data_IF_022651576303
#
_entry.id   IF_022651576303
#
_cell.length_a   1.000
_cell.length_b   1.000
_cell.length_c   1.000
_cell.angle_alpha   90.00
_cell.angle_beta   90.00
_cell.angle_gamma   90.00
#
_symmetry.space_group_name_H-M   'P 1'
#
loop_
_entity.id
_entity.type
_entity.pdbx_description
1 polymer ?
#
# COMPACT_ATOMS: atom_id res chain seq x y z
N UNK A 1 -19.79 3.65 -24.92
CA UNK A 1 -19.03 3.31 -23.61
C UNK A 1 -19.58 2.04 -23.06
N UNK A 2 -18.11 1.10 -23.26
CA UNK A 2 -18.53 -0.60 -22.11
C UNK A 2 -18.78 -0.09 -21.14
N UNK A 3 -19.51 -0.37 -20.19
CA UNK A 3 -20.26 -0.07 -18.76
C UNK A 3 -19.75 -1.29 -17.94
N UNK A 4 -18.90 -2.34 -18.37
CA UNK A 4 -18.56 -3.29 -17.67
C UNK A 4 -17.87 -3.01 -16.78
N UNK A 5 -17.95 -3.66 -15.31
CA UNK A 5 -17.01 -3.60 -14.37
C UNK A 5 -15.89 -4.69 -14.67
N UNK A 6 -14.59 -4.78 -14.56
CA UNK A 6 -13.84 -5.63 -14.82
C UNK A 6 -13.29 -6.00 -13.27
N UNK A 7 -13.39 -7.20 -12.45
CA UNK A 7 -12.92 -7.90 -11.37
C UNK A 7 -11.95 -8.57 -11.75
N UNK A 8 -10.87 -8.75 -10.76
CA UNK A 8 -9.50 -9.03 -11.39
C UNK A 8 -9.65 -10.21 -10.06
N UNK A 9 -8.52 -11.37 -10.42
CA UNK A 9 -8.01 -12.34 -9.64
C UNK A 9 -6.69 -11.53 -9.06
N UNK A 10 -6.64 -11.57 -7.65
CA UNK A 10 -5.60 -10.75 -6.86
C UNK A 10 -4.25 -12.13 -7.04
N UNK A 11 -2.74 -11.47 -6.58
CA UNK A 11 -1.85 -11.92 -6.45
C UNK A 11 -1.56 -12.28 -4.88
N UNK A 12 -1.36 -13.61 -4.10
CA UNK A 12 -1.34 -13.31 -2.65
C UNK A 12 0.36 -13.49 -2.38
N UNK A 13 1.32 -13.08 -1.73
CA UNK A 13 2.82 -13.14 -1.42
C UNK A 13 2.53 -14.20 0.03
N UNK A 14 3.58 -15.10 0.24
CA UNK A 14 4.06 -15.44 1.44
C UNK A 14 4.72 -14.52 1.95
N UNK A 15 5.09 -14.05 3.17
CA UNK A 15 6.01 -13.36 4.00
C UNK A 15 6.23 -13.49 5.43
N UNK A 16 7.29 -13.82 5.75
CA UNK A 16 7.68 -14.05 6.95
C UNK A 16 7.14 -13.49 8.42
N UNK A 17 6.20 -12.64 7.65
CA UNK A 17 5.50 -11.92 9.05
C UNK A 17 3.99 -11.82 8.92
N UNK A 18 4.03 -12.40 7.70
CA UNK A 18 1.96 -13.10 7.27
C UNK A 18 1.53 -13.58 7.84
N UNK A 19 -0.33 -13.48 8.00
CA UNK A 19 -0.64 -14.16 8.43
C UNK A 19 -2.12 -15.24 8.00
N UNK A 20 -2.96 -15.26 8.55
CA UNK A 20 -4.29 -16.18 8.01
C UNK A 20 -5.08 -15.62 7.75
N UNK A 21 -5.50 -13.77 7.97
CA UNK A 21 -6.42 -13.23 7.75
C UNK A 21 -7.27 -12.96 6.50
N UNK A 22 -6.23 -12.75 5.18
CA UNK A 22 -6.71 -13.11 3.99
C UNK A 22 -7.32 -14.36 4.16
N UNK A 23 -6.93 -15.77 4.11
CA UNK A 23 -8.06 -16.42 3.74
C UNK A 23 -9.41 -16.36 4.67
N UNK A 24 -9.34 -16.55 6.21
CA UNK A 24 -10.27 -16.19 6.57
C UNK A 24 -11.30 -15.28 6.56
N UNK A 25 -10.96 -13.98 6.43
CA UNK A 25 -11.64 -12.97 6.05
C UNK A 25 -12.27 -13.02 4.71
N UNK A 26 -10.99 -12.77 3.79
CA UNK A 26 -11.71 -12.17 2.52
C UNK A 26 -11.60 -13.47 1.31
N UNK A 27 -11.79 -14.90 2.19
CA UNK A 27 -12.37 -16.19 1.63
C UNK A 27 -11.13 -16.74 0.31
N UNK A 28 -10.18 -15.78 0.74
CA UNK A 28 -9.28 -16.40 -0.27
C UNK A 28 -8.56 -17.86 0.17
N UNK A 29 -8.58 -18.87 -1.08
CA UNK A 29 -8.07 -20.37 -1.14
C UNK A 29 -6.64 -20.16 -1.23
N UNK A 30 -6.19 -20.24 -0.11
CA UNK A 30 -4.11 -19.80 -0.36
C UNK A 30 -3.85 -20.89 0.36
N UNK A 31 -2.83 -21.63 -0.07
CA UNK A 31 -2.47 -22.57 0.82
C UNK A 31 -1.27 -22.01 1.66
N UNK A 32 -0.93 -22.19 2.81
CA UNK A 32 -0.26 -21.68 4.19
C UNK A 32 -0.65 -20.69 5.17
N UNK A 33 -0.13 -20.48 6.70
CA UNK A 33 -0.39 -20.03 7.13
C UNK A 33 0.47 -18.33 8.06
N UNK A 34 0.96 -18.02 6.57
CA UNK A 34 2.40 -16.92 6.25
C UNK A 34 1.78 -16.04 5.04
N UNK A 35 0.62 -16.20 4.70
CA UNK A 35 0.17 -14.73 3.86
C UNK A 35 -0.09 -13.64 4.11
N UNK A 36 1.10 -12.69 3.79
CA UNK A 36 1.29 -11.61 4.41
C UNK A 36 0.58 -9.88 3.31
N UNK A 37 0.22 -10.54 2.25
CA UNK A 37 -0.31 -9.81 0.85
C UNK A 37 -1.22 -10.55 0.31
N UNK A 38 -1.93 -9.53 -0.14
CA UNK A 38 -2.89 -9.65 -1.49
C UNK A 38 -2.94 -8.17 -2.62
N UNK A 39 -2.42 -9.09 -3.83
CA UNK A 39 -2.39 -7.86 -4.55
C UNK A 39 -3.70 -7.84 -5.46
N UNK A 40 -4.74 -6.85 -5.06
CA UNK A 40 -6.20 -6.79 -5.21
C UNK A 40 -5.89 -6.47 -6.60
N UNK A 41 -5.18 -5.78 -7.43
CA UNK A 41 -5.11 -4.36 -8.63
C UNK A 41 -3.68 -4.53 -8.51
N UNK A 42 -3.43 -4.89 -9.47
CA UNK A 42 -1.74 -4.76 -10.03
C UNK A 42 -1.50 -5.44 -10.91
N UNK A 43 -0.81 -4.28 -11.60
CA UNK A 43 -0.45 -5.19 -13.50
C UNK A 43 1.03 -5.03 -13.21
N UNK A 44 1.93 -5.10 -11.72
CA UNK A 44 3.63 -4.99 -11.56
C UNK A 44 3.66 -6.68 -12.26
N UNK A 45 5.02 -6.56 -12.70
CA UNK A 45 5.76 -7.87 -13.36
C UNK A 45 6.28 -8.57 -12.41
N UNK A 46 6.35 -8.44 -10.74
CA UNK A 46 6.08 -9.23 -9.70
C UNK A 46 5.31 -9.51 -9.23
N UNK A 47 4.12 -9.55 -9.57
CA UNK A 47 2.41 -9.61 -9.28
C UNK A 47 1.21 -9.34 -9.88
N UNK A 48 1.17 -9.54 -11.47
CA UNK A 48 0.33 -9.42 -12.07
C UNK A 48 -0.91 -9.78 -12.11
N UNK A 49 -1.91 -8.94 -11.83
CA UNK A 49 -3.75 -9.72 -11.98
C UNK A 49 -4.00 -9.99 -13.21
N UNK A 50 -5.17 -10.68 -12.68
CA UNK A 50 -5.93 -11.67 -14.02
C UNK A 50 -7.89 -10.93 -13.90
N UNK A 51 -7.50 -10.72 -15.20
CA UNK A 51 -9.55 -10.09 -15.21
C UNK A 51 -10.21 -11.20 -15.23
N UNK A 52 -11.11 -11.26 -14.18
CA UNK A 52 -11.71 -12.75 -13.94
C UNK A 52 -13.06 -13.32 -14.91
N UNK A 53 -13.76 -11.76 -15.25
CA UNK A 53 -14.88 -11.47 -16.30
C UNK A 53 -14.79 -11.26 -17.32
N UNK A 54 -16.04 -11.82 -18.00
CA UNK A 54 -16.67 -10.41 -19.37
C UNK A 54 -15.41 -11.03 -20.67
N UNK A 55 -15.22 -10.27 -21.59
CA UNK A 55 -14.56 -10.47 -22.95
C UNK A 55 -13.26 -10.23 -22.55
N UNK A 56 -12.40 -10.17 -21.54
CA UNK A 56 -10.51 -9.85 -21.16
C UNK A 56 -10.53 -10.86 -20.32
N UNK A 57 -11.62 -12.08 -19.95
CA UNK A 57 -11.60 -12.96 -18.89
C UNK A 57 -9.75 -13.79 -18.81
N UNK A 58 -9.24 -14.08 -18.21
CA UNK A 58 -7.91 -14.53 -18.37
C UNK A 58 -6.46 -13.76 -18.94
N UNK A 59 -6.70 -12.29 -19.29
CA UNK A 59 -6.04 -11.23 -19.94
C UNK A 59 -5.52 -10.92 -18.55
N UNK A 60 -4.10 -10.85 -18.33
CA UNK A 60 -3.24 -9.93 -17.12
C UNK A 60 -3.86 -8.38 -17.63
N UNK A 61 -3.87 -7.78 -16.07
CA UNK A 61 -3.64 -6.41 -16.33
C UNK A 61 -2.57 -5.47 -17.12
N UNK A 62 -2.13 -5.73 -17.03
CA UNK A 62 -0.80 -5.11 -17.91
C UNK A 62 -0.86 -5.43 -19.31
N UNK A 63 -1.54 -6.80 -19.48
CA UNK A 63 -1.40 -6.83 -20.72
C UNK A 63 -2.98 -5.67 -21.33
N UNK A 64 -3.83 -6.10 -20.82
CA UNK A 64 -5.32 -5.12 -20.95
C UNK A 64 -4.96 -3.76 -20.99
N UNK A 65 -4.32 -2.87 -19.81
CA UNK A 65 -3.98 -1.84 -20.49
C UNK A 65 -3.24 -1.16 -21.14
N UNK A 66 -1.91 -2.51 -21.73
CA UNK A 66 -1.18 -2.14 -23.03
C UNK A 66 -2.55 -1.92 -24.16
N UNK A 67 -3.21 -3.23 -24.48
CA UNK A 67 -3.55 -3.53 -25.54
C UNK A 67 -5.80 -2.59 -25.75
N UNK A 68 -5.69 -2.17 -24.25
CA UNK A 68 -7.35 -1.84 -24.49
C UNK A 68 -6.90 -0.68 -23.71
N UNK A 69 -6.39 1.02 -23.93
CA UNK A 69 -6.05 2.09 -23.04
C UNK A 69 -7.44 2.88 -23.37
N UNK A 70 -8.43 2.17 -23.90
CA UNK A 70 -9.80 3.04 -23.82
C UNK A 70 -10.21 2.80 -22.86
N UNK A 71 -10.51 1.61 -21.92
CA UNK A 71 -11.44 1.11 -20.65
C UNK A 71 -10.55 1.97 -19.72
N UNK A 72 -9.32 3.11 -19.89
CA UNK A 72 -8.68 3.69 -18.95
C UNK A 72 -8.43 5.00 -19.29
N UNK A 73 -9.53 5.33 -20.39
CA UNK A 73 -9.21 6.72 -20.41
C UNK A 73 -8.60 7.49 -21.57
N UNK A 74 -7.50 6.70 -22.45
CA UNK A 74 -6.73 6.52 -23.02
C UNK A 74 -5.56 7.51 -22.61
N UNK A 75 -5.08 7.49 -21.13
CA UNK A 75 -3.93 8.67 -20.01
C UNK A 75 -2.99 8.76 -21.06
N UNK A 76 -2.15 7.73 -21.89
CA UNK A 76 -1.06 7.76 -22.30
C UNK A 76 0.03 7.34 -21.89
N UNK A 77 -0.30 6.89 -20.28
CA UNK A 77 0.87 6.47 -18.98
C UNK A 77 1.57 5.28 -19.90
N UNK A 78 2.77 5.41 -19.86
CA UNK A 78 3.75 3.87 -20.53
C UNK A 78 3.10 2.59 -19.89
N UNK A 79 2.70 2.53 -18.41
CA UNK A 79 2.80 1.30 -17.22
C UNK A 79 1.02 2.13 -16.44
N UNK A 80 0.67 0.70 -16.12
CA UNK A 80 -0.53 1.23 -15.31
C UNK A 80 0.21 1.60 -13.72
N UNK A 81 -0.64 2.99 -13.15
CA UNK A 81 0.35 3.51 -12.22
C UNK A 81 0.37 3.33 -11.21
N UNK A 82 -0.99 2.25 -10.71
CA UNK A 82 -1.30 2.28 -8.65
C UNK A 82 -1.38 0.61 -8.93
N UNK A 83 -0.89 0.25 -7.46
CA UNK A 83 -1.27 -1.44 -6.92
C UNK A 83 -2.09 -1.27 -5.84
N UNK A 84 -3.04 -1.60 -5.46
CA UNK A 84 -3.64 -2.12 -4.49
C UNK A 84 -3.81 -3.24 -3.44
N UNK A 85 -3.48 -3.06 -2.46
CA UNK A 85 -3.35 -4.62 -1.66
C UNK A 85 -3.88 -4.26 -0.49
N UNK A 86 -4.30 -6.09 0.07
CA UNK A 86 -4.77 -6.19 1.73
C UNK A 86 -3.49 -6.48 2.39
N UNK A 87 -3.13 -5.92 3.52
CA UNK A 87 -1.79 -7.01 3.98
C UNK A 87 -2.44 -6.88 4.95
N UNK A 88 -2.08 -8.22 5.66
CA UNK A 88 -1.98 -9.03 7.04
C UNK A 88 -0.78 -9.02 7.80
N UNK A 89 -0.46 -8.39 8.41
CA UNK A 89 0.47 -8.27 9.15
C UNK A 89 0.29 -8.74 10.92
N UNK A 90 1.07 -10.48 10.43
CA UNK A 90 0.81 -11.09 11.98
C UNK A 90 2.02 -10.63 13.03
N UNK A 91 3.03 -10.39 12.17
CA UNK A 91 4.01 -9.44 13.01
C UNK A 91 4.53 -8.30 12.27
N UNK A 92 5.50 -8.24 12.97
CA UNK A 92 5.90 -6.43 12.68
C UNK A 92 6.51 -6.47 11.11
N UNK A 93 6.13 -5.68 9.89
CA UNK A 93 6.61 -5.20 8.47
C UNK A 93 8.46 -4.72 9.07
N UNK A 94 9.22 -4.86 8.40
CA UNK A 94 10.64 -4.43 8.56
C UNK A 94 10.15 -2.72 8.65
N UNK A 95 11.39 -1.69 9.44
CA UNK A 95 11.48 -0.48 9.61
C UNK A 95 12.29 0.11 8.04
N UNK A 96 11.31 0.32 7.17
CA UNK A 96 11.79 0.84 5.60
C UNK A 96 11.47 2.46 4.99
N UNK A 97 11.56 2.93 4.34
CA UNK A 97 11.63 3.99 3.64
C UNK A 97 11.68 3.63 1.65
N UNK A 98 10.78 4.71 1.48
CA UNK A 98 10.65 4.49 -0.33
C UNK A 98 10.97 5.66 -1.05
N UNK A 99 11.90 5.35 -1.87
CA UNK A 99 12.31 6.63 -2.87
C UNK A 99 11.30 7.76 -3.50
N UNK A 100 11.55 8.85 -4.17
CA UNK A 100 10.29 9.21 -5.05
C UNK A 100 10.51 8.58 -6.21
N UNK A 101 10.29 9.54 -7.48
CA UNK A 101 10.12 8.97 -8.42
C UNK A 101 11.62 9.52 -8.95
N UNK A 102 12.05 10.91 -8.60
CA UNK A 102 13.46 11.11 -9.15
C UNK A 102 14.44 10.52 -8.70
N UNK A 103 14.61 9.95 -8.00
CA UNK A 103 15.61 9.02 -7.48
C UNK A 103 15.36 7.54 -8.01
N UNK A 104 14.35 7.07 -7.68
CA UNK A 104 13.44 5.78 -8.59
C UNK A 104 13.81 5.70 -9.90
N UNK A 105 13.65 6.34 -10.70
CA UNK A 105 14.22 6.70 -12.41
C UNK A 105 15.75 6.64 -12.19
N UNK A 106 16.62 6.92 -11.44
CA UNK A 106 18.24 6.92 -11.87
C UNK A 106 18.82 5.86 -11.28
N UNK A 107 18.36 5.46 -10.32
CA UNK A 107 18.45 4.22 -8.91
C UNK A 107 18.00 2.77 -9.17
N UNK A 108 16.85 3.09 -10.06
CA UNK A 108 15.99 1.68 -9.87
C UNK A 108 15.55 1.65 -11.58
N UNK A 109 16.50 1.77 -11.86
CA UNK A 109 16.50 1.02 -13.80
C UNK A 109 14.82 2.37 -14.13
N UNK A 110 14.65 2.69 -13.94
CA UNK A 110 13.48 3.57 -14.43
C UNK A 110 12.37 3.21 -13.75
N UNK A 111 12.21 3.13 -12.51
CA UNK A 111 10.94 2.54 -11.93
C UNK A 111 10.91 3.58 -11.40
N UNK A 112 9.15 3.49 -11.04
CA UNK A 112 8.36 4.39 -9.91
C UNK A 112 8.85 4.78 -8.65
N UNK A 113 8.81 5.78 -8.26
CA UNK A 113 8.93 5.90 -6.97
C UNK A 113 7.57 5.03 -6.09
N UNK A 114 7.55 5.51 -4.64
CA UNK A 114 6.57 4.77 -3.93
C UNK A 114 6.29 5.60 -3.06
N UNK A 115 5.17 6.43 -3.50
CA UNK A 115 4.02 6.88 -2.76
C UNK A 115 2.99 6.27 -2.25
N UNK A 116 2.74 5.77 -1.17
CA UNK A 116 1.36 4.93 -0.70
C UNK A 116 0.88 5.95 0.74
N UNK A 117 -0.89 5.09 1.09
CA UNK A 117 -1.34 5.30 1.79
C UNK A 117 -1.90 3.99 2.33
N UNK A 118 -2.62 4.33 3.79
CA UNK A 118 -2.86 3.12 4.32
C UNK A 118 -4.49 3.03 4.89
N UNK A 119 -5.24 2.32 4.80
CA UNK A 119 -6.46 2.32 5.60
C UNK A 119 -6.69 0.90 6.36
N UNK A 120 -7.13 1.46 7.96
CA UNK A 120 -6.51 0.36 8.83
C UNK A 120 -7.96 0.02 8.53
N UNK A 121 -7.84 -1.59 8.08
CA UNK A 121 -9.24 -2.36 8.51
C UNK A 121 -9.71 -2.82 9.78
N UNK A 122 -8.06 -3.54 10.27
CA UNK A 122 -8.59 -3.47 12.00
C UNK A 122 -7.26 -3.45 12.70
N UNK A 123 -7.50 -3.34 13.88
CA UNK A 123 -6.31 -3.95 14.72
C UNK A 123 -5.81 -4.10 15.88
N UNK A 124 -5.11 -4.61 16.50
CA UNK A 124 -5.19 -4.88 17.85
C UNK A 124 -5.57 -3.61 18.50
N UNK A 125 -5.75 -4.10 20.29
CA UNK A 125 -5.77 -2.81 21.63
C UNK A 125 -4.68 -2.33 21.31
N UNK A 126 -4.63 -0.69 21.65
CA UNK A 126 -3.91 -0.16 21.53
C UNK A 126 -2.34 -0.44 20.76
N UNK A 127 -2.69 -0.45 19.21
CA UNK A 127 -1.51 -0.60 18.25
C UNK A 127 -1.09 0.61 17.70
N UNK A 128 0.39 0.53 17.33
CA UNK A 128 0.50 1.68 17.05
C UNK A 128 1.51 1.10 15.80
N UNK A 129 1.78 2.34 14.53
CA UNK A 129 2.37 1.99 13.22
C UNK A 129 4.11 3.16 13.74
N UNK A 130 4.85 2.30 13.08
CA UNK A 130 5.95 3.14 12.40
C UNK A 130 6.12 4.68 11.83
N UNK A 131 5.76 6.01 11.97
CA UNK A 131 5.79 7.18 11.22
C UNK A 131 6.51 8.18 11.36
N UNK A 132 8.00 8.13 10.60
CA UNK A 132 8.70 9.12 10.97
C UNK A 132 10.18 8.60 11.63
N UNK A 133 10.65 9.38 12.10
CA UNK A 133 12.14 9.09 12.98
C UNK A 133 12.34 11.02 13.80
N UNK A 134 13.25 10.38 14.84
CA UNK A 134 13.22 11.83 15.53
C UNK A 134 14.39 12.57 15.25
N UNK A 135 15.78 11.54 14.56
CA UNK A 135 16.68 12.59 14.03
C UNK A 135 16.15 14.03 13.34
N UNK A 136 17.44 14.87 14.06
CA UNK A 136 17.69 15.93 13.59
C UNK A 136 18.13 16.36 12.14
N UNK A 137 19.32 16.29 12.18
CA UNK A 137 20.16 16.73 11.12
C UNK A 137 20.68 14.83 10.93
N UNK A 138 21.70 15.11 9.12
CA UNK A 138 21.49 13.76 8.61
C UNK A 138 22.63 13.18 9.10
N UNK A 139 23.89 13.40 9.76
CA UNK A 139 24.76 13.24 10.79
C UNK A 139 24.02 12.00 11.84
N UNK A 140 23.14 12.66 13.02
CA UNK A 140 22.24 12.30 13.96
C UNK A 140 22.14 10.88 13.44
N UNK A 141 21.15 11.25 12.45
CA UNK A 141 20.62 9.89 11.34
C UNK A 141 21.67 8.79 11.04
N UNK A 142 22.04 8.96 10.14
CA UNK A 142 23.51 7.95 10.15
C UNK A 142 23.89 7.38 11.12
N UNK A 143 24.34 8.42 12.72
CA UNK A 143 24.88 7.89 13.71
C UNK A 143 23.59 6.79 14.36
N UNK A 144 23.05 6.81 14.69
CA UNK A 144 21.66 6.44 15.20
C UNK A 144 20.97 5.02 14.68
N UNK A 145 21.39 5.12 12.92
CA UNK A 145 21.41 3.82 12.13
C UNK A 145 22.45 3.18 12.66
N UNK A 146 23.15 3.53 12.89
CA UNK A 146 24.57 2.85 12.70
C UNK A 146 24.75 2.55 13.81
N UNK A 147 24.41 2.37 15.10
CA UNK A 147 25.04 2.70 15.91
C UNK A 147 23.43 1.62 16.86
N UNK A 148 22.71 1.17 16.14
CA UNK A 148 21.44 0.53 16.69
C UNK A 148 20.77 1.10 16.92
N UNK A 149 20.02 1.99 17.21
CA UNK A 149 19.52 3.10 18.16
C UNK A 149 18.15 2.99 17.86
N UNK A 150 17.76 1.82 17.68
CA UNK A 150 16.44 1.73 16.94
C UNK A 150 15.16 2.29 17.58
N UNK A 151 15.16 2.03 19.14
CA UNK A 151 13.90 2.87 19.98
C UNK A 151 14.20 4.67 20.16
N UNK A 152 15.36 5.11 19.97
CA UNK A 152 15.19 6.46 19.97
C UNK A 152 14.95 6.93 18.44
N UNK A 153 15.46 6.21 17.43
CA UNK A 153 15.72 6.67 16.23
C UNK A 153 13.79 6.73 15.72
N UNK A 154 12.91 5.37 16.50
CA UNK A 154 11.38 5.27 15.45
C UNK A 154 10.89 6.66 15.93
N UNK A 155 9.79 6.83 15.22
CA UNK A 155 8.52 7.58 15.98
C UNK A 155 7.06 6.63 16.13
N UNK A 156 6.21 6.39 16.95
CA UNK A 156 5.29 5.54 16.77
C UNK A 156 4.24 6.18 16.53
N UNK A 157 3.09 6.48 16.30
CA UNK A 157 1.84 7.06 15.93
C UNK A 157 1.01 6.16 16.57
N UNK A 158 -0.14 6.16 17.48
CA UNK A 158 -1.47 5.18 17.85
C UNK A 158 -2.33 4.87 16.81
N UNK A 159 -2.56 4.19 16.20
CA UNK A 159 -3.63 3.87 14.78
C UNK A 159 -5.09 3.32 15.48
N UNK A 160 -5.88 2.76 15.37
CA UNK A 160 -7.41 2.39 15.24
C UNK A 160 -8.28 1.85 13.55
N UNK A 161 -9.29 1.01 14.00
CA UNK A 161 -10.02 0.61 12.55
C UNK A 161 -10.40 2.30 12.55
N UNK A 162 -10.35 2.10 10.73
CA UNK A 162 -10.79 3.33 10.26
C UNK A 162 -9.95 4.53 10.39
N UNK A 163 -9.32 4.55 10.93
CA UNK A 163 -7.81 5.32 10.34
C UNK A 163 -6.95 5.41 8.96
N UNK A 164 -6.76 6.31 8.29
CA UNK A 164 -6.18 6.95 7.65
C UNK A 164 -4.78 7.59 7.22
N UNK A 165 -3.63 6.71 6.57
CA UNK A 165 -2.74 7.73 6.59
C UNK A 165 -2.00 7.60 5.22
N UNK A 166 -1.10 9.01 5.18
CA UNK A 166 -0.72 8.99 3.96
C UNK A 166 0.77 8.70 4.31
N UNK A 167 1.55 8.26 3.49
CA UNK A 167 2.96 7.89 3.97
C UNK A 167 3.57 8.86 2.45
N UNK A 168 4.45 9.59 2.20
CA UNK A 168 5.05 10.26 1.63
C UNK A 168 6.38 9.48 1.13
N UNK A 169 7.26 9.49 0.31
CA UNK A 169 8.52 9.39 0.18
C UNK A 169 9.22 10.27 1.27
N UNK A 170 10.34 8.93 1.55
CA UNK A 170 11.33 9.57 2.51
C UNK A 170 10.84 9.36 3.54
N UNK A 171 9.48 9.08 3.84
CA UNK A 171 9.42 8.82 5.33
C UNK A 171 9.63 7.69 5.99
N UNK A 172 10.36 7.85 7.20
CA UNK A 172 10.61 6.13 7.62
C UNK A 172 9.00 5.30 8.23
N UNK A 173 9.28 4.33 7.46
CA UNK A 173 7.69 3.93 8.13
C UNK A 173 7.61 1.98 8.45
N UNK A 174 7.06 1.69 9.48
CA UNK A 174 7.08 0.06 9.49
C UNK A 174 5.06 0.03 9.97
N UNK A 175 4.72 -1.05 9.27
CA UNK A 175 3.38 -1.70 9.90
C UNK A 175 3.68 -2.51 10.96
N UNK A 176 2.71 -2.82 11.81
CA UNK A 176 3.37 -3.25 13.44
C UNK A 176 2.36 -4.71 13.43
N UNK A 177 2.94 -5.62 13.75
CA UNK A 177 1.85 -7.30 14.20
C UNK A 177 0.94 -6.85 15.00
N UNK A 178 -0.30 -7.58 14.27
CA UNK A 178 -1.85 -7.67 14.80
C UNK A 178 -2.44 -6.38 14.34
N UNK A 179 -1.83 -5.70 12.51
CA UNK A 179 -2.97 -4.73 11.71
C UNK A 179 -2.72 -5.67 10.53
N UNK A 180 -4.17 -5.30 9.90
CA UNK A 180 -4.61 -5.52 9.03
C UNK A 180 -5.31 -4.27 8.27
N UNK A 181 -4.50 -3.61 7.14
CA UNK A 181 -5.30 -2.56 6.40
C UNK A 181 -5.13 -2.97 4.60
N UNK A 182 -5.52 -2.27 3.96
CA UNK A 182 -5.92 -1.67 2.70
C UNK A 182 -4.77 -0.66 2.66
N UNK A 183 -3.73 -0.78 1.77
CA UNK A 183 -2.76 0.09 0.88
C UNK A 183 -2.78 0.27 -0.69
N UNK A 184 -3.02 1.48 -0.46
CA UNK A 184 -2.88 1.94 -2.09
C UNK A 184 -1.53 2.97 -2.52
N UNK A 185 -1.05 2.56 -3.52
CA UNK A 185 0.36 2.95 -3.66
C UNK A 185 0.49 3.00 -5.47
N UNK A 186 1.68 3.96 -5.47
CA UNK A 186 2.24 3.84 -7.09
C UNK A 186 2.84 2.54 -7.39
N UNK A 187 2.43 1.80 -8.65
CA UNK A 187 3.09 0.57 -8.99
C UNK A 187 4.63 0.39 -8.80
N UNK A 188 4.75 0.02 -7.56
CA UNK A 188 6.39 0.09 -7.20
C UNK A 188 6.37 -0.64 -6.03
N UNK A 189 7.67 -1.91 -6.30
CA UNK A 189 7.61 -3.10 -5.17
C UNK A 189 9.20 -2.43 -4.52
N UNK A 190 9.57 -1.25 -4.71
CA UNK A 190 11.19 -0.72 -4.09
C UNK A 190 10.38 -0.73 -3.11
N UNK A 191 11.68 -1.25 -2.02
CA UNK A 191 11.86 -1.28 -0.38
C UNK A 191 13.20 -0.68 0.09
N UNK A 192 13.35 0.00 0.48
CA UNK A 192 14.93 0.30 1.02
C UNK A 192 14.54 -0.34 2.60
N UNK A 193 14.90 -1.23 3.01
CA UNK A 193 14.86 -1.90 4.29
C UNK A 193 16.43 -0.71 4.70
N UNK A 194 15.82 -0.73 6.07
CA UNK A 194 16.99 0.14 7.46
C UNK A 194 17.16 -1.12 8.43
N UNK A 195 15.84 -1.48 8.87
CA UNK A 195 15.95 -2.58 9.67
C UNK A 195 15.32 -4.08 10.16
N UNK A 196 15.28 -4.42 10.17
CA UNK A 196 14.46 -5.82 10.27
C UNK A 196 14.66 -6.98 11.03
N UNK A 197 14.88 -6.34 12.37
CA UNK A 197 14.96 -7.01 13.55
C UNK A 197 15.76 -7.91 13.68
N UNK A 198 16.67 -8.29 13.29
CA UNK A 198 18.01 -9.70 12.90
C UNK A 198 16.70 -10.89 12.42
N UNK A 199 15.58 -10.63 12.01
CA UNK A 199 15.06 -11.82 11.48
C UNK A 199 15.69 -12.67 10.56
N UNK A 200 15.58 -13.92 10.67
CA UNK A 200 16.27 -14.39 9.33
C UNK A 200 15.09 -14.93 8.39
N UNK A 201 15.19 -15.17 7.12
CA UNK A 201 14.22 -15.33 5.94
C UNK A 201 14.86 -16.42 5.28
N UNK A 202 14.60 -17.85 5.32
CA UNK A 202 15.15 -19.05 4.82
C UNK A 202 16.79 -19.24 5.33
N UNK A 203 16.94 -18.94 6.97
CA UNK A 203 18.54 -19.36 7.50
C UNK A 203 19.31 -17.97 7.36
N UNK A 204 18.83 -17.24 6.42
CA UNK A 204 19.47 -15.67 6.18
C UNK A 204 19.16 -14.41 6.52
N UNK A 205 19.76 -13.86 7.30
CA UNK A 205 18.63 -12.32 7.33
C UNK A 205 18.31 -11.69 5.61
N UNK A 206 17.38 -10.77 5.89
CA UNK A 206 17.01 -10.06 4.72
C UNK A 206 18.16 -9.13 4.39
N UNK A 207 18.34 -9.13 3.19
CA UNK A 207 19.25 -7.34 2.83
C UNK A 207 18.99 -6.36 3.54
N UNK A 208 19.42 -5.66 3.80
CA UNK A 208 19.17 -4.46 4.50
C UNK A 208 20.11 -2.97 3.31
N UNK A 209 19.22 -1.94 3.03
CA UNK A 209 19.57 -0.99 1.79
C UNK A 209 20.21 0.33 3.19
N UNK A 210 20.88 0.37 3.53
CA UNK A 210 21.34 1.37 4.44
C UNK A 210 21.80 2.66 3.69
N UNK A 211 22.76 2.69 2.74
CA UNK A 211 23.37 4.05 2.06
C UNK A 211 22.05 4.48 1.15
N UNK A 212 20.90 3.34 0.64
CA UNK A 212 19.99 4.21 -0.14
C UNK A 212 19.18 4.40 0.49
N UNK A 213 19.05 4.20 1.94
CA UNK A 213 17.74 4.62 3.04
C UNK A 213 18.26 6.08 3.37
N UNK A 214 19.66 6.15 3.64
CA UNK A 214 20.20 7.48 4.23
C UNK A 214 19.85 8.52 3.07
N UNK A 215 20.32 8.21 2.19
CA UNK A 215 20.00 8.75 0.81
C UNK A 215 18.94 9.94 0.64
N UNK A 216 17.61 8.65 0.66
CA UNK A 216 16.23 8.90 0.67
C UNK A 216 15.68 9.72 2.09
N UNK A 217 15.55 9.20 2.96
CA UNK A 217 15.16 9.63 4.32
C UNK A 217 15.02 10.66 4.39
N UNK A 218 13.99 11.62 4.60
CA UNK A 218 13.75 13.09 5.14
C UNK A 218 14.13 13.58 6.36
N UNK A 219 15.39 14.74 6.60
CA UNK A 219 15.67 14.86 7.75
C UNK A 219 15.71 16.52 7.61
N UNK A 220 14.80 16.96 8.78
CA UNK A 220 14.26 16.62 9.87
C UNK A 220 13.28 15.47 9.59
N UNK A 221 12.50 14.89 10.11
CA UNK A 221 11.20 13.75 10.11
C UNK A 221 9.99 14.82 9.71
N UNK A 222 9.42 14.95 8.79
CA UNK A 222 8.03 15.92 8.77
C UNK A 222 7.01 15.58 9.84
N UNK A 223 5.93 16.15 10.42
CA UNK A 223 4.91 15.73 11.00
C UNK A 223 4.12 14.96 10.14
N UNK A 224 3.88 14.25 10.93
CA UNK A 224 2.54 12.78 10.38
C UNK A 224 1.31 13.28 11.63
N UNK A 225 1.59 13.99 12.25
CA UNK A 225 0.34 14.60 12.45
C UNK A 225 -1.06 15.05 12.00
N UNK A 226 -0.63 15.59 10.38
CA UNK A 226 -1.73 15.95 9.32
C UNK A 226 -1.76 14.99 8.31
N UNK A 227 -0.95 13.80 8.77
CA UNK A 227 -1.06 12.79 7.66
C UNK A 227 -2.05 11.67 8.20
N UNK A 228 -2.56 12.04 9.51
CA UNK A 228 -3.64 10.70 9.59
C UNK A 228 -4.45 11.43 9.81
N UNK A 229 -5.92 10.64 9.13
CA UNK A 229 -7.05 11.21 8.71
C UNK A 229 -8.09 10.17 9.68
N UNK A 230 -8.74 10.77 11.09
CA UNK A 230 -9.48 9.66 11.68
C UNK A 230 -11.29 9.78 10.85
N UNK A 231 -11.41 8.60 10.11
CA UNK A 231 -12.39 8.46 9.42
C UNK A 231 -13.31 7.47 10.40
N UNK A 232 -14.97 8.13 10.37
CA UNK A 232 -15.90 7.34 11.12
C UNK A 232 -17.03 6.87 9.91
N UNK A 233 -17.64 5.76 9.80
CA UNK A 233 -18.83 5.23 8.89
C UNK A 233 -19.65 6.29 8.86
N UNK A 234 -20.04 6.33 7.69
CA UNK A 234 -21.18 7.70 7.67
C UNK A 234 -21.92 6.80 6.13
N UNK A 235 -23.24 6.37 6.12
CA UNK A 235 -23.73 5.64 5.53
C UNK A 235 -24.38 6.48 4.58
N UNK A 236 -24.20 6.13 3.07
CA UNK A 236 -24.33 6.73 1.66
C UNK A 236 -23.86 7.98 1.81
N UNK A 237 -22.62 7.93 2.45
CA UNK A 237 -21.29 9.27 1.79
C UNK A 237 -20.43 8.72 1.83
N UNK A 238 -20.10 9.84 0.50
CA UNK A 238 -18.20 9.30 -0.19
C UNK A 238 -18.19 10.51 0.48
N UNK A 239 -17.00 10.01 1.43
CA UNK A 239 -15.79 10.82 1.99
C UNK A 239 -14.39 11.18 1.06
N UNK A 240 -14.26 11.95 0.59
CA UNK A 240 -12.53 11.96 0.00
C UNK A 240 -11.70 12.23 1.85
N UNK A 241 -10.83 11.10 1.10
CA UNK A 241 -9.96 10.75 2.34
C UNK A 241 -8.41 11.70 1.87
N UNK A 242 -7.57 11.12 1.12
CA UNK A 242 -6.79 12.17 0.28
C UNK A 242 -6.87 12.31 -1.60
N UNK A 243 -5.97 13.89 -1.49
CA UNK A 243 -6.00 14.05 -3.05
C UNK A 243 -4.49 14.41 -3.54
N UNK A 244 -4.02 13.54 -4.05
CA UNK A 244 -2.22 13.74 -4.01
C UNK A 244 -2.05 13.44 -5.92
N UNK A 245 -0.81 13.90 -6.23
CA UNK A 245 -0.26 13.84 -7.59
C UNK A 245 -0.50 12.58 -8.35
N UNK A 246 -0.53 11.26 -7.58
CA UNK A 246 -0.70 9.98 -8.22
C UNK A 246 -2.33 9.54 -8.15
N UNK A 247 -3.17 9.99 -6.85
CA UNK A 247 -4.34 9.40 -6.63
C UNK A 247 -4.89 10.61 -6.15
N UNK A 248 -6.16 9.51 -6.05
CA UNK A 248 -7.71 10.19 -5.07
C UNK A 248 -8.06 9.19 -4.39
N UNK A 249 -8.44 9.32 -2.70
CA UNK A 249 -8.68 8.01 -2.46
C UNK A 249 -9.80 8.47 -1.83
N UNK A 250 -11.02 7.95 -1.85
CA UNK A 250 -12.16 7.80 -1.57
C UNK A 250 -12.80 6.53 -0.29
N UNK A 251 -13.14 6.98 0.93
CA UNK A 251 -14.14 5.86 1.41
C UNK A 251 -15.96 5.98 1.29
N UNK A 252 -16.45 5.05 0.86
CA UNK A 252 -18.02 4.99 0.88
C UNK A 252 -18.24 3.47 1.72
N UNK A 253 -19.26 3.93 2.48
CA UNK A 253 -20.35 3.35 3.31
C UNK A 253 -21.40 3.21 2.73
N UNK A 254 -21.66 1.93 2.32
CA UNK A 254 -23.07 2.23 1.70
C UNK A 254 -24.34 1.30 2.54
N UNK A 255 -25.16 1.71 2.94
CA UNK A 255 -26.21 1.62 3.40
C UNK A 255 -27.58 0.83 2.66
N UNK A 256 -27.72 1.76 1.72
CA UNK A 256 -29.13 1.60 0.92
C UNK A 256 -28.68 2.11 -0.75
N UNK A 257 -28.15 3.46 -0.38
CA UNK A 257 -27.73 3.55 -2.06
C UNK A 257 -26.78 4.72 -2.29
N UNK A 258 -25.64 4.99 -3.59
CA UNK A 258 -25.13 6.09 -3.56
C UNK A 258 -24.70 6.03 -5.07
N UNK A 259 -24.78 7.58 -5.34
CA UNK A 259 -24.96 8.03 -6.70
C UNK A 259 -23.62 9.11 -6.80
N UNK A 260 -22.66 8.87 -8.17
CA UNK A 260 -22.01 9.38 -7.88
C UNK A 260 -21.24 9.80 -9.61
N UNK A 261 -20.72 10.99 -10.16
CA UNK A 261 -20.24 10.94 -11.35
C UNK A 261 -18.96 10.60 -11.48
N UNK A 262 -18.45 9.73 -12.40
CA UNK A 262 -17.22 9.47 -12.70
C UNK A 262 -16.46 10.61 -13.56
N UNK A 263 -15.74 11.32 -13.49
CA UNK A 263 -15.03 12.11 -14.24
C UNK A 263 -13.53 12.12 -14.34
N UNK A 264 -12.80 11.17 -13.50
CA UNK A 264 -11.62 10.85 -14.17
C UNK A 264 -11.76 9.45 -15.11
N UNK A 265 -10.42 9.09 -15.55
CA UNK A 265 -10.36 8.08 -16.45
C UNK A 265 -10.14 6.95 -15.96
N UNK A 266 -10.31 6.29 -15.12
CA UNK A 266 -10.74 5.12 -14.35
C UNK A 266 -10.79 5.29 -12.98
N UNK A 267 -11.74 4.23 -12.26
CA UNK A 267 -11.62 4.03 -11.34
C UNK A 267 -10.87 3.05 -10.75
N UNK A 268 -10.64 2.75 -9.68
CA UNK A 268 -10.21 1.48 -8.74
C UNK A 268 -11.24 1.12 -7.66
N UNK A 269 -11.83 -0.30 -7.34
CA UNK A 269 -12.75 -0.12 -6.27
C UNK A 269 -12.50 -1.47 -5.40
N UNK A 270 -12.09 -1.20 -4.01
CA UNK A 270 -12.07 -2.59 -3.52
C UNK A 270 -13.28 -2.22 -2.47
N UNK A 271 -14.01 -3.51 -2.38
CA UNK A 271 -14.85 -4.02 -1.23
C UNK A 271 -13.90 -4.64 -0.19
N UNK A 272 -13.91 -3.79 0.80
CA UNK A 272 -13.75 -4.14 2.09
C UNK A 272 -14.46 -5.46 3.38
N UNK A 273 -16.05 -4.89 3.09
CA UNK A 273 -16.81 -5.62 4.10
C UNK A 273 -18.38 -5.71 3.17
N UNK A 274 -19.08 -6.51 3.52
CA UNK A 274 -20.56 -6.36 2.95
C UNK A 274 -20.54 -7.06 1.67
N UNK A 275 -21.61 -6.74 1.41
CA UNK A 275 -21.62 -7.73 -0.48
C UNK A 275 -23.32 -6.32 -1.19
N UNK A 276 -22.90 -5.77 -2.65
CA UNK A 276 -23.84 -4.65 -2.71
C UNK A 276 -23.60 -5.21 -4.48
N UNK A 277 -24.88 -4.24 -4.78
CA UNK A 277 -24.84 -4.41 -6.54
C UNK A 277 -23.97 -2.93 -6.79
N UNK A 278 -23.14 -3.13 -8.24
CA UNK A 278 -22.96 -2.06 -8.98
C UNK A 278 -23.53 -1.95 -10.01
N UNK A 279 -24.41 -0.67 -10.09
CA UNK A 279 -25.30 -0.69 -11.82
C UNK A 279 -24.17 1.00 -12.48
N UNK A 280 -24.01 0.38 -14.07
CA UNK A 280 -23.61 1.46 -14.41
C UNK A 280 -24.82 2.20 -15.43
#
# INVERSE_FOLDING_TARGET
MNKDIIFLNPVCTHNIWGGTRLNREFGYSIEGDDIGECWGISAHPSGDGTVRNGAFQGMKLSELWEKHPELFGNTGMDRFPLLVKIIDAKDDLSIQVHPDDAYAKVHENGSLGKTECWFILDCKENATLVAGHNAKTKEELERMIHEGRWKEFIREIPIKPGDFIQIDPGTVHAIKGGTLLLETQQSSDITYRVYDYDRLSNGKPRQLHIAQSIDVITVPAKSVDNSVVHTEKKDDVIQQLIQCPYYTVYRIDVEHRVETWQDKPFILMSVVEGEGTLNG
#
